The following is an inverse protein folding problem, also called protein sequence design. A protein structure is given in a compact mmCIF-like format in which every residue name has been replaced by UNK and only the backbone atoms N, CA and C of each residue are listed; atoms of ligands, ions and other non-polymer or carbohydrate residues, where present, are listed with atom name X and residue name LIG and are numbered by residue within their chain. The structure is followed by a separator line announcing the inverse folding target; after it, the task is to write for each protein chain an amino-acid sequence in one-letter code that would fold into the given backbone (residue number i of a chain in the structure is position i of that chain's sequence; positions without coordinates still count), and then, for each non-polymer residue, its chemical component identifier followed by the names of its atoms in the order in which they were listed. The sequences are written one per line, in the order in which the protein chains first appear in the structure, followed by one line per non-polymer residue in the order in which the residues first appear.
data_IF_606479716761
#
_entry.id   IF_606479716761
#
_cell.length_a   1.000
_cell.length_b   1.000
_cell.length_c   1.000
_cell.angle_alpha   90.00
_cell.angle_beta   90.00
_cell.angle_gamma   90.00
#
_symmetry.space_group_name_H-M   'P 1'
#
loop_
_entity.id
_entity.type
_entity.pdbx_description
1 polymer ?
#
# COMPACT_ATOMS: atom_id res chain seq x y z
N UNK A 1 45.29 14.35 31.65
CA UNK A 1 43.78 13.28 31.58
C UNK A 1 42.48 13.84 31.61
N UNK A 2 42.28 14.13 33.09
CA UNK A 2 41.07 14.16 32.86
C UNK A 2 40.11 15.22 31.78
N UNK A 3 40.92 16.36 32.28
CA UNK A 3 40.15 17.12 30.97
C UNK A 3 40.48 17.03 29.08
N UNK A 4 41.17 15.97 29.20
CA UNK A 4 40.86 15.69 28.05
C UNK A 4 39.62 14.76 27.49
N UNK A 5 39.75 13.84 29.08
CA UNK A 5 38.62 12.70 28.64
C UNK A 5 36.77 13.98 28.72
N UNK A 6 36.82 14.86 29.81
CA UNK A 6 35.76 15.32 29.69
C UNK A 6 35.55 16.15 27.68
N UNK A 7 37.01 16.73 27.05
CA UNK A 7 36.66 17.28 25.88
C UNK A 7 35.71 15.83 25.36
N UNK A 8 36.88 14.57 25.01
CA UNK A 8 35.99 13.74 24.71
C UNK A 8 34.60 13.52 24.78
N UNK A 9 34.34 12.77 25.71
CA UNK A 9 33.25 12.64 26.49
C UNK A 9 32.13 13.70 26.16
N UNK A 10 32.38 15.51 26.10
CA UNK A 10 31.42 16.22 25.14
C UNK A 10 31.62 16.14 23.80
N UNK A 11 32.55 15.48 23.21
CA UNK A 11 32.60 15.28 21.76
C UNK A 11 31.93 14.43 21.36
N UNK A 12 31.86 13.21 21.96
CA UNK A 12 30.60 11.98 21.89
C UNK A 12 29.22 12.67 22.07
N UNK A 13 28.92 13.30 22.93
CA UNK A 13 28.03 13.80 22.93
C UNK A 13 27.02 14.67 22.11
N UNK A 14 28.16 15.63 21.67
CA UNK A 14 27.79 16.28 20.30
C UNK A 14 27.92 14.99 18.91
N UNK A 15 28.25 14.31 19.10
CA UNK A 15 27.96 13.21 17.55
C UNK A 15 26.32 12.18 17.75
N UNK A 16 25.78 12.63 18.92
CA UNK A 16 24.41 12.17 19.00
C UNK A 16 23.47 13.40 17.83
N UNK A 17 24.04 13.61 17.11
CA UNK A 17 23.27 14.47 16.18
C UNK A 17 22.12 12.82 15.37
N UNK A 18 21.23 12.61 16.59
CA UNK A 18 20.37 12.04 16.14
C UNK A 18 19.87 12.29 14.42
N UNK A 19 19.97 11.29 13.73
CA UNK A 19 19.34 11.41 12.41
C UNK A 19 18.20 11.40 13.13
N UNK A 20 17.34 12.83 11.94
CA UNK A 20 16.52 13.82 12.84
C UNK A 20 15.61 12.67 11.73
N UNK A 21 14.65 11.77 12.24
CA UNK A 21 13.71 10.76 11.95
C UNK A 21 12.39 11.41 11.51
N UNK A 22 12.00 11.89 10.62
CA UNK A 22 10.85 12.15 10.28
C UNK A 22 9.48 11.70 10.23
N UNK A 23 8.32 12.00 11.03
CA UNK A 23 7.24 10.90 11.46
C UNK A 23 6.48 11.40 11.20
N UNK A 24 5.13 10.55 10.88
CA UNK A 24 3.78 10.55 10.52
C UNK A 24 2.99 10.57 11.43
N UNK A 25 2.00 11.25 11.93
CA UNK A 25 0.88 10.99 13.01
C UNK A 25 -0.03 11.07 12.99
N UNK A 26 -1.47 9.95 13.36
CA UNK A 26 -2.73 11.25 13.34
C UNK A 26 -2.90 11.96 14.31
N UNK A 27 -3.71 13.05 13.87
CA UNK A 27 -3.71 14.52 14.47
C UNK A 27 -4.90 14.50 15.76
N UNK A 28 -5.27 13.33 15.99
CA UNK A 28 -6.54 12.89 16.71
C UNK A 28 -5.98 12.66 18.10
N UNK A 29 -4.97 11.71 17.79
CA UNK A 29 -4.03 11.16 18.96
C UNK A 29 -2.95 11.18 19.25
N UNK A 30 -2.07 11.52 18.43
CA UNK A 30 -0.91 11.53 17.84
C UNK A 30 -0.19 9.81 17.57
N UNK A 31 -1.52 9.21 17.58
CA UNK A 31 -0.67 7.59 17.04
C UNK A 31 0.21 8.19 15.83
N UNK A 32 1.21 6.86 15.55
CA UNK A 32 2.14 6.77 14.73
C UNK A 32 1.28 6.19 13.43
N UNK A 33 1.53 6.26 11.98
CA UNK A 33 0.70 6.08 11.25
C UNK A 33 1.41 5.42 9.99
N UNK A 34 1.61 4.26 10.43
CA UNK A 34 2.57 3.14 9.68
C UNK A 34 1.85 2.69 7.99
N UNK A 35 2.68 2.58 7.53
CA UNK A 35 2.59 2.49 6.02
C UNK A 35 2.08 3.57 4.96
N UNK A 36 2.27 4.44 5.41
CA UNK A 36 1.77 6.03 4.87
C UNK A 36 3.07 5.72 3.73
N UNK A 37 2.32 6.00 2.34
CA UNK A 37 3.49 6.13 1.10
C UNK A 37 4.36 7.65 0.86
N UNK A 38 5.09 8.15 0.74
CA UNK A 38 5.53 9.13 0.31
C UNK A 38 5.56 9.19 -0.99
N UNK A 39 5.56 10.36 -1.69
CA UNK A 39 5.30 10.51 -3.12
C UNK A 39 6.58 12.01 -3.54
N UNK A 40 7.30 11.78 -4.36
CA UNK A 40 8.18 13.23 -4.37
C UNK A 40 7.13 13.86 -5.78
N UNK A 41 8.04 14.95 -6.12
CA UNK A 41 7.41 16.04 -6.98
C UNK A 41 7.22 15.45 -8.08
N UNK A 42 7.45 14.41 -8.74
CA UNK A 42 7.18 13.73 -10.34
C UNK A 42 6.50 12.31 -9.89
N UNK A 43 5.61 12.09 -8.78
CA UNK A 43 4.90 11.23 -8.46
C UNK A 43 5.15 9.61 -8.41
N UNK A 44 6.73 9.71 -8.05
CA UNK A 44 7.74 8.66 -7.93
C UNK A 44 7.63 8.42 -6.25
N UNK A 45 7.66 6.92 -5.94
CA UNK A 45 7.33 6.24 -4.75
C UNK A 45 8.55 6.48 -4.25
N UNK A 46 8.82 6.76 -3.24
CA UNK A 46 9.67 7.66 -2.71
C UNK A 46 10.28 6.86 -1.90
N UNK A 47 9.45 6.58 -0.65
CA UNK A 47 9.30 6.40 1.18
C UNK A 47 7.76 5.57 1.24
N UNK A 48 8.22 5.21 2.23
CA UNK A 48 7.28 4.07 3.08
C UNK A 48 7.15 4.43 5.07
N UNK A 49 6.29 5.01 5.22
CA UNK A 49 6.20 4.95 6.78
C UNK A 49 6.68 3.21 7.28
N UNK A 50 7.49 3.08 8.56
CA UNK A 50 7.66 1.82 9.18
C UNK A 50 6.53 2.51 10.29
N UNK A 51 6.44 1.26 11.16
CA UNK A 51 5.21 0.84 12.23
C UNK A 51 5.45 2.13 13.30
N UNK A 52 6.54 2.56 13.49
CA UNK A 52 6.76 4.07 14.54
C UNK A 52 6.22 4.94 13.75
N UNK A 53 6.09 4.98 12.47
CA UNK A 53 5.40 6.65 11.83
C UNK A 53 6.80 6.84 10.98
N UNK A 54 7.80 6.42 11.05
CA UNK A 54 9.22 6.95 11.18
C UNK A 54 9.33 6.60 9.35
N UNK A 55 10.41 7.65 8.71
CA UNK A 55 10.34 7.81 7.42
C UNK A 55 11.61 7.79 7.44
N UNK A 56 12.68 7.37 6.30
CA UNK A 56 13.80 7.75 5.52
C UNK A 56 13.81 9.55 5.41
N UNK A 57 15.00 10.21 5.55
CA UNK A 57 14.74 11.82 5.15
C UNK A 57 15.00 11.50 3.75
N UNK A 58 14.05 12.36 2.79
CA UNK A 58 14.11 12.40 1.76
C UNK A 58 14.79 13.72 1.12
N UNK A 59 15.52 13.85 0.04
CA UNK A 59 16.14 14.97 -0.72
C UNK A 59 15.26 15.96 -0.85
N UNK A 60 16.37 16.73 -0.51
CA UNK A 60 15.62 18.08 -0.79
C UNK A 60 15.03 18.56 -2.50
N UNK A 61 15.53 17.56 -3.27
CA UNK A 61 15.10 17.60 -4.46
C UNK A 61 13.90 17.09 -4.51
N UNK A 62 13.38 15.85 -3.60
CA UNK A 62 12.10 15.53 -4.05
C UNK A 62 11.28 16.38 -3.72
N UNK A 63 11.17 17.49 -3.07
CA UNK A 63 10.14 17.98 -2.77
C UNK A 63 9.61 19.01 -3.74
N UNK A 64 7.76 19.36 -3.20
CA UNK A 64 7.26 18.78 -2.53
C UNK A 64 6.78 17.89 -2.88
N UNK A 65 6.73 17.15 -1.82
CA UNK A 65 6.45 15.37 -1.51
C UNK A 65 4.55 15.55 -0.58
N UNK A 66 4.30 14.10 -1.46
CA UNK A 66 3.00 13.83 -1.00
C UNK A 66 2.93 12.92 0.05
N UNK A 67 2.15 12.74 0.85
CA UNK A 67 2.08 11.64 2.14
C UNK A 67 0.57 11.07 1.74
N UNK A 68 0.45 9.77 1.54
CA UNK A 68 -0.55 9.01 1.23
C UNK A 68 -1.08 7.96 2.18
N UNK A 69 -2.42 7.64 3.29
CA UNK A 69 -2.16 6.66 3.65
C UNK A 69 -3.92 6.45 3.72
N UNK A 70 -4.23 5.40 3.39
CA UNK A 70 -6.00 4.69 3.34
C UNK A 70 -5.88 4.69 4.76
N UNK A 71 -7.73 5.87 4.66
CA UNK A 71 -8.44 6.01 6.03
C UNK A 71 -8.03 7.46 6.38
N UNK A 72 -6.40 8.38 5.59
CA UNK A 72 -6.65 9.42 6.36
C UNK A 72 -6.71 11.02 4.85
N UNK A 73 -7.04 11.67 5.22
CA UNK A 73 -6.68 12.75 3.60
C UNK A 73 -5.18 12.66 3.36
N UNK A 74 -4.91 12.96 1.82
CA UNK A 74 -3.95 13.73 1.95
C UNK A 74 -3.18 14.52 2.35
N UNK A 75 -1.74 14.51 2.47
CA UNK A 75 -0.55 15.48 2.72
C UNK A 75 0.62 16.14 2.16
N UNK A 76 0.42 17.09 1.30
CA UNK A 76 1.21 18.09 0.65
C UNK A 76 2.27 18.83 1.77
N UNK A 77 3.65 18.42 1.27
CA UNK A 77 4.31 18.84 2.27
C UNK A 77 5.68 20.06 1.14
N UNK A 78 5.64 20.94 1.00
CA UNK A 78 6.68 21.93 0.35
C UNK A 78 8.47 21.77 0.11
N UNK A 79 8.36 21.54 1.80
CA UNK A 79 9.83 21.59 2.03
C UNK A 79 9.73 20.84 3.52
N UNK A 80 11.43 20.88 3.89
CA UNK A 80 11.75 20.10 4.99
C UNK A 80 11.94 21.34 6.42
N UNK A 81 10.84 21.35 6.72
CA UNK A 81 10.48 22.78 7.85
C UNK A 81 10.29 21.72 9.29
N UNK A 82 9.89 20.77 9.19
CA UNK A 82 9.15 20.27 10.44
C UNK A 82 9.51 18.56 10.42
N UNK A 83 9.58 18.06 11.68
CA UNK A 83 9.90 16.80 11.78
C UNK A 83 8.75 15.86 12.27
N UNK A 84 7.78 16.29 12.49
CA UNK A 84 6.05 15.29 12.57
C UNK A 84 5.30 15.81 11.89
N UNK A 85 4.74 15.32 11.41
CA UNK A 85 3.72 15.19 10.37
C UNK A 85 2.38 15.02 10.81
N UNK A 86 1.10 15.98 10.86
CA UNK A 86 0.12 15.43 11.36
C UNK A 86 -1.23 15.32 10.06
N UNK A 87 -1.27 14.08 9.68
CA UNK A 87 -2.66 13.10 8.99
C UNK A 87 -3.88 13.44 9.70
N UNK A 88 -5.02 13.85 8.52
CA UNK A 88 -6.20 13.98 8.97
C UNK A 88 -6.91 12.53 8.46
N UNK A 89 -7.59 12.23 9.88
CA UNK A 89 -8.60 10.89 9.35
C UNK A 89 -9.77 11.57 8.48
N UNK A 90 -9.99 10.41 7.77
CA UNK A 90 -11.53 10.08 6.89
C UNK A 90 -12.54 10.03 7.80
N UNK A 91 -13.72 10.72 7.00
CA UNK A 91 -14.55 10.42 8.03
C UNK A 91 -15.57 9.56 6.83
N UNK A 92 -15.95 8.70 7.04
CA UNK A 92 -16.83 7.28 6.37
C UNK A 92 -18.18 7.68 6.42
N UNK A 93 -19.11 7.86 5.54
CA UNK A 93 -20.38 7.66 5.43
C UNK A 93 -20.44 6.38 4.73
N UNK A 94 -21.22 5.71 6.12
CA UNK A 94 -21.51 4.06 5.96
C UNK A 94 -23.15 3.78 5.69
N UNK A 95 -23.51 3.17 4.26
CA UNK A 95 -24.75 3.39 3.98
C UNK A 95 -25.12 2.04 4.61
N UNK A 96 -26.11 1.97 5.56
CA UNK A 96 -26.93 0.44 5.64
C UNK A 96 -27.04 -0.71 4.85
N UNK A 97 -26.41 -1.74 5.16
CA UNK A 97 -26.95 -2.66 4.22
C UNK A 97 -28.10 -3.24 4.52
N UNK A 98 -29.16 -3.72 3.88
CA UNK A 98 -30.20 -4.73 3.93
C UNK A 98 -30.18 -5.88 3.07
N UNK A 99 -29.98 -6.65 4.01
CA UNK A 99 -29.57 -8.08 3.88
C UNK A 99 -31.30 -9.03 4.00
N UNK A 100 -31.82 -9.27 2.59
CA UNK A 100 -32.84 -9.86 2.68
C UNK A 100 -33.08 -11.05 2.77
N UNK A 101 -32.10 -12.25 2.70
CA UNK A 101 -32.00 -13.18 2.03
C UNK A 101 -30.63 -13.82 2.74
N UNK A 102 -30.33 -15.16 3.00
CA UNK A 102 -29.54 -15.90 3.75
C UNK A 102 -28.40 -15.26 2.21
N UNK A 103 -27.44 -14.59 2.07
CA UNK A 103 -26.54 -14.76 1.16
C UNK A 103 -25.72 -16.07 1.16
N UNK A 104 -25.00 -16.80 0.43
CA UNK A 104 -23.86 -17.56 0.63
C UNK A 104 -22.52 -17.14 0.06
N UNK A 105 -22.65 -16.64 -1.16
CA UNK A 105 -21.23 -15.76 -1.65
C UNK A 105 -21.45 -13.94 -2.16
N UNK A 106 -20.96 -13.31 -1.23
CA UNK A 106 -20.72 -11.87 -1.31
C UNK A 106 -19.34 -12.19 -2.70
N UNK A 107 -19.80 -11.04 -3.71
CA UNK A 107 -19.12 -10.58 -4.59
C UNK A 107 -18.73 -8.79 -4.17
N UNK A 108 -17.16 -9.21 -4.34
CA UNK A 108 -17.29 -7.42 -3.77
C UNK A 108 -16.52 -6.94 -5.17
N UNK A 109 -17.25 -5.62 -5.75
CA UNK A 109 -16.14 -5.13 -6.29
C UNK A 109 -15.19 -3.33 -6.14
N UNK A 110 -14.31 -3.47 -6.66
CA UNK A 110 -13.25 -2.71 -6.14
C UNK A 110 -12.46 -1.66 -7.43
N UNK A 111 -13.05 -0.66 -7.04
CA UNK A 111 -11.94 0.48 -8.08
C UNK A 111 -9.81 0.16 -7.32
N UNK A 112 -9.09 -0.07 -7.72
CA UNK A 112 -7.90 0.10 -7.39
C UNK A 112 -7.14 1.12 -7.99
N UNK A 113 -6.28 1.69 -7.82
CA UNK A 113 -4.89 2.24 -8.10
C UNK A 113 -3.81 1.46 -7.60
N UNK A 114 -2.76 1.59 -8.72
CA UNK A 114 -1.61 0.76 -8.33
C UNK A 114 0.02 2.10 -8.62
N UNK A 115 0.44 2.25 -7.88
CA UNK A 115 1.71 3.20 -8.18
C UNK A 115 3.11 2.22 -7.97
N UNK A 116 3.19 2.17 -9.14
CA UNK A 116 4.73 1.08 -9.13
C UNK A 116 5.90 2.26 -10.23
N UNK A 117 6.88 2.52 -8.78
CA UNK A 117 7.94 3.18 -9.16
C UNK A 117 9.53 1.96 -9.19
N UNK A 118 9.98 2.10 -10.65
CA UNK A 118 11.21 1.71 -10.70
C UNK A 118 12.35 2.34 -10.66
N UNK A 119 13.20 2.42 -9.73
CA UNK A 119 14.21 3.71 -9.55
C UNK A 119 16.07 2.31 -10.29
N UNK A 120 16.84 2.74 -11.21
CA UNK A 120 17.89 2.19 -11.52
C UNK A 120 19.24 2.92 -11.12
N UNK A 121 19.85 2.82 -10.09
CA UNK A 121 21.05 3.36 -9.15
C UNK A 121 20.80 4.76 -8.70
N UNK A 122 20.38 5.86 -9.55
CA UNK A 122 19.98 6.87 -8.90
C UNK A 122 18.14 7.53 -9.31
N UNK A 123 18.02 8.68 -8.58
CA UNK A 123 17.06 9.24 -8.36
C UNK A 123 16.28 9.52 -9.72
N UNK A 124 17.33 9.79 -10.80
CA UNK A 124 16.75 10.54 -12.14
C UNK A 124 16.45 9.42 -13.21
N UNK A 125 16.97 8.48 -12.41
CA UNK A 125 16.28 6.94 -13.54
C UNK A 125 15.56 5.92 -13.52
N UNK A 126 13.95 6.96 -14.22
CA UNK A 126 13.12 6.06 -13.45
C UNK A 126 11.91 5.35 -14.01
N UNK A 127 11.13 4.33 -14.05
CA UNK A 127 10.37 4.11 -14.96
C UNK A 127 8.96 4.12 -13.74
N UNK A 128 8.20 4.70 -14.19
CA UNK A 128 7.06 5.09 -13.16
C UNK A 128 5.65 5.01 -13.68
N UNK A 129 5.37 3.70 -13.27
CA UNK A 129 3.73 3.04 -13.79
C UNK A 129 2.44 3.82 -13.09
N UNK A 130 1.31 4.42 -13.38
CA UNK A 130 0.16 4.65 -12.63
C UNK A 130 -0.58 3.67 -13.28
N UNK A 131 -1.24 2.76 -12.40
CA UNK A 131 -2.56 1.65 -13.10
C UNK A 131 -3.98 1.91 -12.44
N UNK A 132 -4.77 1.94 -13.01
CA UNK A 132 -6.32 2.17 -12.54
C UNK A 132 -6.76 0.38 -13.06
N UNK A 133 -7.81 -0.06 -11.88
CA UNK A 133 -8.32 -0.89 -12.40
C UNK A 133 -9.92 -1.14 -12.00
N UNK A 134 -10.90 -2.22 -12.63
CA UNK A 134 -12.05 -2.56 -11.80
C UNK A 134 -11.79 -3.88 -12.16
N UNK A 135 -11.78 -4.38 -10.69
CA UNK A 135 -11.58 -5.22 -10.18
C UNK A 135 -12.87 -6.27 -9.19
N UNK A 136 -13.06 -7.45 -9.14
CA UNK A 136 -14.23 -8.28 -8.51
C UNK A 136 -13.37 -9.82 -7.88
N UNK A 137 -14.39 -9.73 -6.64
CA UNK A 137 -13.90 -11.20 -5.82
C UNK A 137 -15.37 -11.76 -5.58
N UNK A 138 -15.30 -12.68 -5.47
CA UNK A 138 -16.39 -13.55 -4.82
C UNK A 138 -15.66 -14.43 -3.24
N UNK A 139 -16.50 -14.24 -2.16
CA UNK A 139 -16.34 -14.50 -0.76
C UNK A 139 -17.34 -15.50 -0.38
N UNK A 140 -16.81 -16.76 -0.04
CA UNK A 140 -18.22 -17.30 0.92
C UNK A 140 -18.09 -16.28 1.81
N UNK A 141 -19.94 -16.18 2.15
CA UNK A 141 -20.54 -15.19 3.00
C UNK A 141 -20.39 -16.13 4.57
N UNK A 142 -20.16 -17.42 4.90
CA UNK A 142 -19.35 -18.10 6.13
C UNK A 142 -18.54 -19.18 5.46
N UNK A 143 -18.22 -19.91 6.53
CA UNK A 143 -16.89 -21.24 6.67
C UNK A 143 -17.87 -22.65 5.78
N UNK A 144 -18.86 -22.65 6.45
CA UNK A 144 -19.78 -23.68 5.37
C UNK A 144 -20.26 -23.67 4.26
N UNK A 145 -19.88 -22.34 3.75
CA UNK A 145 -19.92 -22.32 1.85
C UNK A 145 -18.88 -22.67 1.15
N UNK A 146 -18.44 -23.84 0.68
CA UNK A 146 -17.55 -24.37 -0.17
C UNK A 146 -17.57 -23.36 -1.81
N UNK A 147 -16.98 -22.42 -1.58
CA UNK A 147 -17.04 -21.52 -2.89
C UNK A 147 -15.09 -21.35 -3.32
N UNK A 148 -14.84 -21.62 -4.40
CA UNK A 148 -13.02 -22.08 -4.58
C UNK A 148 -12.36 -20.62 -5.31
N UNK A 149 -13.51 -19.63 -5.55
CA UNK A 149 -13.11 -18.92 -6.52
C UNK A 149 -12.81 -17.50 -5.78
N UNK A 150 -12.50 -17.25 -5.12
CA UNK A 150 -11.97 -16.28 -4.01
C UNK A 150 -10.95 -15.09 -4.39
N UNK A 151 -10.21 -15.70 -5.43
CA UNK A 151 -9.23 -14.73 -5.91
C UNK A 151 -9.53 -13.10 -6.86
N UNK A 152 -9.04 -12.22 -6.91
CA UNK A 152 -9.06 -11.25 -7.79
C UNK A 152 -9.44 -11.47 -8.69
N UNK A 153 -10.34 -10.87 -9.67
CA UNK A 153 -10.06 -10.53 -11.10
C UNK A 153 -10.07 -9.48 -11.45
N UNK A 154 -9.36 -9.32 -12.37
CA UNK A 154 -9.28 -7.71 -13.03
C UNK A 154 -10.37 -7.99 -14.12
N UNK A 155 -11.40 -6.82 -14.20
CA UNK A 155 -12.28 -6.26 -15.19
C UNK A 155 -11.99 -5.51 -16.17
N UNK A 156 -11.45 -4.48 -15.81
CA UNK A 156 -10.83 -3.71 -16.62
C UNK A 156 -10.00 -3.25 -15.95
N UNK A 157 -8.47 -2.49 -17.29
CA UNK A 157 -7.07 -1.76 -16.72
C UNK A 157 -7.49 -0.42 -17.43
N UNK A 158 -6.22 0.04 -16.84
CA UNK A 158 -5.50 1.43 -17.76
C UNK A 158 -4.31 1.23 -17.18
N UNK A 159 -3.03 1.20 -17.74
CA UNK A 159 -1.80 1.51 -17.30
C UNK A 159 -0.99 3.25 -17.72
N UNK A 160 -0.81 3.54 -17.19
CA UNK A 160 0.28 4.93 -17.49
C UNK A 160 1.44 4.63 -17.33
N UNK A 161 2.38 4.88 -18.49
CA UNK A 161 3.59 4.92 -18.16
C UNK A 161 4.69 5.88 -18.54
N UNK A 162 5.56 5.84 -17.56
CA UNK A 162 6.31 7.04 -18.03
C UNK A 162 7.68 6.52 -17.48
N UNK A 163 9.02 6.62 -18.82
CA UNK A 163 10.23 6.10 -19.13
C UNK A 163 10.66 7.33 -18.90
N UNK A 164 11.53 7.75 -17.96
CA UNK A 164 12.78 8.63 -17.46
C UNK A 164 14.13 8.38 -17.36
N UNK A 165 15.01 7.40 -18.72
CA UNK A 165 16.38 7.04 -18.16
C UNK A 165 17.62 8.22 -18.86
N UNK A 166 18.34 8.49 -18.79
CA UNK A 166 19.04 9.18 -19.35
C UNK A 166 18.66 10.67 -20.15
N UNK A 167 19.16 10.46 -21.68
CA UNK A 167 17.95 11.09 -22.46
C UNK A 167 16.75 10.88 -23.11
N UNK A 168 15.78 9.31 -22.28
CA UNK A 168 14.87 9.43 -22.87
C UNK A 168 13.65 9.26 -21.99
N UNK A 169 12.85 10.22 -22.20
CA UNK A 169 11.99 10.67 -21.82
C UNK A 169 10.48 10.47 -22.96
N UNK A 170 9.63 9.60 -22.22
CA UNK A 170 8.39 8.87 -23.19
C UNK A 170 7.48 8.60 -21.84
N UNK A 171 6.06 8.62 -23.16
CA UNK A 171 5.44 8.16 -22.34
C UNK A 171 4.23 7.35 -23.13
N UNK A 172 3.50 6.15 -22.28
CA UNK A 172 2.80 5.27 -22.86
C UNK A 172 1.39 4.88 -22.18
N UNK A 173 0.32 4.40 -22.93
CA UNK A 173 -0.88 3.89 -22.34
C UNK A 173 -0.72 2.60 -22.70
N UNK A 174 -1.71 1.66 -21.90
CA UNK A 174 -2.47 0.41 -22.35
C UNK A 174 -3.17 -0.22 -21.12
N UNK A 175 -4.27 -1.13 -22.23
CA UNK A 175 -5.22 -1.83 -20.95
C UNK A 175 -5.12 -2.67 -21.08
N UNK A 176 -3.87 -3.20 -20.65
CA UNK A 176 -3.44 -4.57 -19.88
C UNK A 176 -2.35 -4.14 -18.74
N UNK A 177 -2.68 -4.37 -17.68
CA UNK A 177 -1.52 -4.01 -16.69
C UNK A 177 0.04 -4.98 -17.14
N UNK A 178 0.96 -4.16 -15.96
CA UNK A 178 2.30 -4.22 -16.03
C UNK A 178 2.88 -5.23 -15.23
N UNK A 179 2.47 -4.92 -14.20
CA UNK A 179 2.52 -5.43 -12.49
C UNK A 179 1.43 -6.21 -12.27
N UNK A 180 1.26 -7.46 -11.69
CA UNK A 180 0.11 -8.14 -10.87
C UNK A 180 -0.20 -8.05 -9.53
N UNK A 181 0.15 -7.30 -8.69
CA UNK A 181 0.67 -7.03 -7.23
C UNK A 181 -0.88 -7.28 -7.12
N UNK A 182 -2.04 -6.82 -7.83
CA UNK A 182 -3.47 -6.57 -6.86
C UNK A 182 -3.76 -8.19 -6.74
N UNK A 183 -3.64 -8.90 -7.95
CA UNK A 183 -3.96 -10.49 -7.66
C UNK A 183 -3.10 -11.18 -6.66
N UNK A 184 -2.09 -10.75 -5.82
CA UNK A 184 -1.51 -11.00 -4.92
C UNK A 184 -2.33 -10.70 -3.84
N UNK A 185 -2.84 -10.17 -3.84
CA UNK A 185 -3.30 -9.69 -2.51
C UNK A 185 -4.12 -10.70 -1.99
N UNK A 186 -4.15 -10.51 -0.22
CA UNK A 186 -4.51 -11.60 0.55
C UNK A 186 -5.03 -10.76 1.86
N UNK A 187 -6.33 -10.77 2.06
CA UNK A 187 -7.44 -10.47 2.90
C UNK A 187 -6.70 -11.13 4.52
N UNK A 188 -6.48 -10.60 5.42
CA UNK A 188 -6.28 -11.16 6.62
C UNK A 188 -7.40 -12.21 6.90
N UNK A 189 -7.16 -13.08 7.58
CA UNK A 189 -8.51 -14.04 8.16
C UNK A 189 -9.06 -13.48 8.62
N UNK A 190 -10.29 -13.88 8.89
CA UNK A 190 -11.55 -13.01 9.77
C UNK A 190 -11.57 -13.58 10.75
N UNK A 191 -11.18 -12.64 11.88
CA UNK A 191 -10.94 -13.02 13.47
C UNK A 191 -11.53 -12.27 14.50
N UNK A 192 -11.81 -12.61 16.01
CA UNK A 192 -12.48 -11.73 17.07
C UNK A 192 -11.76 -10.87 17.00
N UNK A 193 -12.04 -9.71 17.17
CA UNK A 193 -10.97 -7.77 17.25
C UNK A 193 -10.45 -8.22 19.00
N UNK A 194 -10.32 -9.30 18.94
CA UNK A 194 -9.88 -10.36 20.59
C UNK A 194 -8.27 -9.80 20.63
N UNK A 195 -8.06 -9.43 21.78
CA UNK A 195 -6.32 -9.89 22.03
C UNK A 195 -5.97 -10.64 21.86
N UNK A 196 -5.18 -11.51 21.10
CA UNK A 196 -4.50 -12.48 21.03
C UNK A 196 -3.35 -12.64 22.21
N UNK A 197 -3.28 -13.94 22.56
CA UNK A 197 -2.40 -13.96 23.63
C UNK A 197 -0.46 -13.44 23.89
N UNK A 198 -0.47 -12.76 22.36
CA UNK A 198 0.92 -11.97 22.17
C UNK A 198 0.89 -10.58 21.83
N UNK A 199 0.05 -10.31 22.53
CA UNK A 199 0.24 -8.49 22.87
C UNK A 199 1.45 -8.25 23.25
N UNK A 200 2.22 -7.22 22.71
CA UNK A 200 3.18 -6.78 22.75
C UNK A 200 3.14 -5.07 23.49
N UNK A 201 2.17 -4.85 22.54
CA UNK A 201 2.14 -3.11 23.16
C UNK A 201 0.80 -2.65 23.14
N UNK A 202 0.22 -1.82 24.00
CA UNK A 202 -1.15 -1.07 24.18
C UNK A 202 -1.00 -0.20 24.90
N UNK A 203 -0.62 1.07 23.62
CA UNK A 203 -1.31 2.68 23.94
C UNK A 203 -1.78 2.97 23.72
N UNK A 204 -3.02 3.56 24.52
CA UNK A 204 -4.43 4.10 23.35
C UNK A 204 -5.03 2.97 22.91
N UNK A 205 -5.77 3.62 21.82
CA UNK A 205 -6.51 3.08 20.69
C UNK A 205 -5.79 1.78 20.06
N UNK A 206 -4.58 2.01 19.75
CA UNK A 206 -3.71 1.37 19.31
C UNK A 206 -3.28 -0.09 19.78
N UNK A 207 -3.16 -1.24 19.23
CA UNK A 207 -2.61 -2.48 19.81
C UNK A 207 -1.37 -3.17 18.99
N UNK A 208 -0.58 -3.62 19.28
CA UNK A 208 0.39 -4.53 18.44
C UNK A 208 0.58 -5.50 18.77
N UNK A 209 0.18 -6.65 17.95
CA UNK A 209 0.28 -8.40 18.30
C UNK A 209 0.77 -8.78 17.09
N UNK A 210 1.47 -10.22 17.56
CA UNK A 210 2.44 -11.15 17.00
C UNK A 210 1.33 -11.70 16.39
N UNK A 211 1.36 -11.85 15.01
CA UNK A 211 0.80 -13.09 14.37
C UNK A 211 1.25 -13.95 14.73
N UNK A 212 0.73 -15.09 15.03
CA UNK A 212 1.04 -16.91 15.36
C UNK A 212 0.79 -17.35 13.68
N UNK A 213 2.12 -17.70 13.61
CA UNK A 213 1.84 -18.92 12.82
C UNK A 213 4.02 -18.84 12.45
N UNK A 214 4.10 -19.21 10.94
CA UNK A 214 5.20 -18.95 10.20
C UNK A 214 5.44 -17.81 9.47
N UNK A 215 4.75 -16.60 9.64
CA UNK A 215 4.73 -15.49 9.39
C UNK A 215 5.85 -14.55 9.44
N UNK A 216 5.58 -14.49 11.00
CA UNK A 216 6.48 -13.71 11.87
C UNK A 216 6.21 -12.21 11.50
N UNK A 217 4.77 -11.82 11.29
CA UNK A 217 4.10 -10.78 11.18
C UNK A 217 3.67 -10.10 12.55
N UNK A 218 3.71 -8.31 12.51
CA UNK A 218 3.02 -7.61 13.25
C UNK A 218 1.61 -7.67 12.50
N UNK A 219 0.80 -7.01 13.97
CA UNK A 219 -0.67 -6.84 13.47
C UNK A 219 -0.96 -5.60 14.53
N UNK A 220 -1.16 -4.38 13.68
CA UNK A 220 -1.64 -3.24 14.74
C UNK A 220 -2.73 -2.89 14.46
N UNK A 221 -3.22 -3.20 15.69
CA UNK A 221 -5.07 -2.58 15.63
C UNK A 221 -5.48 -1.00 15.92
N UNK A 222 -6.31 -0.60 15.11
CA UNK A 222 -6.82 0.82 15.64
C UNK A 222 -8.26 0.60 15.19
N UNK A 223 -9.08 0.94 16.33
CA UNK A 223 -10.69 0.79 16.28
C UNK A 223 -10.93 2.60 17.01
N UNK A 224 -11.94 3.34 16.38
CA UNK A 224 -12.91 4.25 16.56
C UNK A 224 -13.90 3.62 16.39
N UNK A 225 -15.10 4.50 16.65
CA UNK A 225 -16.32 4.77 16.49
C UNK A 225 -17.05 4.17 15.11
N UNK A 226 -16.57 4.38 14.53
CA UNK A 226 -16.73 3.84 12.73
C UNK A 226 -16.07 2.91 12.12
N UNK A 227 -14.71 3.09 12.44
CA UNK A 227 -14.04 1.83 11.79
C UNK A 227 -12.80 1.44 12.14
N UNK A 228 -12.35 0.08 12.28
CA UNK A 228 -11.45 -0.78 12.62
C UNK A 228 -10.44 -1.01 11.85
N UNK A 229 -9.47 -0.63 11.98
CA UNK A 229 -8.03 -0.93 11.12
C UNK A 229 -7.31 -1.74 11.51
N UNK A 230 -6.66 -2.82 10.24
CA UNK A 230 -5.68 -3.35 10.58
C UNK A 230 -4.66 -3.16 10.04
N UNK A 231 -2.87 -3.41 10.40
CA UNK A 231 -1.91 -2.76 9.71
C UNK A 231 -1.22 -4.14 10.09
N UNK A 232 -0.50 -4.54 8.78
CA UNK A 232 -0.03 -6.19 9.02
C UNK A 232 1.40 -5.64 8.52
N UNK A 233 2.55 -5.83 9.83
CA UNK A 233 3.83 -5.51 8.82
C UNK A 233 4.87 -7.39 9.14
N UNK A 234 4.57 -7.63 7.23
CA UNK A 234 4.79 -8.79 7.32
C UNK A 234 6.37 -8.58 7.59
N UNK A 235 7.39 -7.99 7.46
CA UNK A 235 8.82 -8.72 7.92
C UNK A 235 9.40 -8.32 8.87
N UNK A 236 8.40 -7.79 10.07
CA UNK A 236 8.58 -7.35 11.72
C UNK A 236 9.45 -8.13 11.92
N UNK A 237 9.71 -9.48 11.90
CA UNK A 237 10.38 -10.66 13.18
C UNK A 237 11.17 -11.30 11.39
N UNK A 238 11.50 -11.07 10.45
CA UNK A 238 12.50 -11.45 9.57
C UNK A 238 13.59 -11.16 9.63
N UNK A 239 14.73 -12.22 9.82
CA UNK A 239 15.83 -11.82 10.06
C UNK A 239 16.15 -10.57 8.80
N UNK A 240 17.26 -9.38 9.32
CA UNK A 240 17.31 -8.34 8.69
C UNK A 240 16.04 -7.52 8.19
N UNK A 241 15.10 -7.61 8.86
CA UNK A 241 13.82 -6.74 7.87
C UNK A 241 13.52 -7.82 6.28
N UNK A 242 14.26 -8.68 6.13
CA UNK A 242 13.89 -8.83 4.30
C UNK A 242 13.94 -10.46 4.12
N UNK A 243 13.55 -10.45 3.02
CA UNK A 243 12.84 -11.71 2.33
C UNK A 243 13.69 -12.01 0.89
N UNK A 244 14.27 -12.57 0.72
CA UNK A 244 15.57 -13.38 -0.70
C UNK A 244 14.35 -13.52 -1.50
N UNK A 245 13.70 -13.41 -2.53
CA UNK A 245 13.25 -13.91 -3.48
C UNK A 245 13.91 -15.26 -4.56
N UNK A 246 14.25 -15.98 -3.31
CA UNK A 246 15.73 -17.06 -4.24
C UNK A 246 15.29 -17.81 -5.57
N UNK A 247 13.72 -18.27 -5.22
CA UNK A 247 13.52 -18.89 -6.51
C UNK A 247 13.56 -18.09 -7.71
N UNK A 248 13.51 -16.71 -8.20
CA UNK A 248 13.61 -15.99 -9.05
C UNK A 248 15.28 -15.67 -9.56
N UNK A 249 15.95 -16.53 -8.92
CA UNK A 249 17.41 -16.76 -9.49
C UNK A 249 17.71 -17.14 -10.62
N UNK A 250 17.10 -18.01 -10.68
CA UNK A 250 16.54 -18.61 -11.63
C UNK A 250 16.64 -17.84 -12.86
N UNK A 251 15.58 -16.54 -13.13
CA UNK A 251 15.65 -16.48 -13.87
C UNK A 251 16.28 -14.70 -14.03
N UNK A 252 17.54 -15.28 -13.41
CA UNK A 252 18.27 -14.13 -13.35
C UNK A 252 18.15 -12.54 -12.50
N UNK A 253 17.08 -13.12 -11.78
CA UNK A 253 16.74 -11.73 -10.86
C UNK A 253 16.87 -12.02 -9.15
N UNK A 254 17.87 -11.01 -8.80
CA UNK A 254 18.10 -11.32 -7.32
C UNK A 254 17.74 -10.00 -6.39
N UNK A 255 16.70 -10.16 -6.05
CA UNK A 255 15.95 -9.04 -5.32
C UNK A 255 15.31 -9.76 -4.44
N UNK A 256 15.52 -9.03 -2.99
CA UNK A 256 14.99 -8.90 -1.62
C UNK A 256 13.92 -7.66 -1.36
N UNK A 257 13.05 -8.19 -0.92
CA UNK A 257 11.99 -7.52 -0.37
C UNK A 257 12.78 -6.97 0.89
N UNK A 258 12.58 -5.60 1.39
CA UNK A 258 12.65 -4.91 2.40
C UNK A 258 11.67 -4.08 3.25
N UNK A 259 10.79 -3.66 2.87
CA UNK A 259 9.12 -3.45 3.08
C UNK A 259 8.70 -4.33 2.69
N UNK A 260 6.85 -4.33 3.42
CA UNK A 260 6.18 -5.03 3.00
C UNK A 260 4.67 -4.97 4.40
N UNK A 261 3.65 -4.10 3.59
CA UNK A 261 2.95 -3.99 4.71
C UNK A 261 1.58 -4.29 3.84
N UNK A 262 0.46 -4.37 4.60
CA UNK A 262 -0.78 -4.29 4.05
C UNK A 262 -1.41 -3.77 5.22
N UNK A 263 -2.70 -2.88 4.47
CA UNK A 263 -3.51 -2.13 5.59
C UNK A 263 -4.65 -2.82 4.98
N UNK A 264 -5.68 -2.50 5.65
CA UNK A 264 -7.21 -3.33 5.86
C UNK A 264 -7.98 -1.80 6.58
N UNK A 265 -9.44 -1.31 5.88
CA UNK A 265 -10.39 -0.47 6.93
C UNK A 265 -11.43 -1.28 7.03
N UNK A 266 -11.84 -1.80 7.75
CA UNK A 266 -13.48 -2.48 8.02
C UNK A 266 -14.27 -1.55 9.06
N UNK A 267 -15.58 -1.48 8.45
CA UNK A 267 -16.81 -0.83 9.38
C UNK A 267 -16.67 -1.56 10.95
N UNK A 268 -16.48 -0.63 11.70
CA UNK A 268 -16.75 -0.89 13.23
C UNK A 268 -18.65 -2.02 12.97
N UNK A 269 -18.25 -3.06 14.27
CA UNK A 269 -19.32 -3.15 14.60
C UNK A 269 -19.56 -3.94 16.08
N UNK A 270 -20.86 -4.41 16.27
CA UNK A 270 -21.18 -4.80 17.72
C UNK A 270 -20.89 -5.83 18.08
N UNK A 271 -20.02 -6.90 17.27
CA UNK A 271 -19.57 -8.10 17.72
C UNK A 271 -18.47 -8.32 17.78
N UNK A 272 -17.31 -6.94 17.44
CA UNK A 272 -15.98 -6.91 17.46
C UNK A 272 -15.06 -7.65 16.35
N UNK A 273 -15.81 -7.89 15.42
CA UNK A 273 -15.27 -9.16 14.40
C UNK A 273 -15.33 -8.56 12.93
N UNK A 274 -13.83 -8.58 12.96
CA UNK A 274 -13.81 -8.48 11.42
C UNK A 274 -13.94 -9.04 10.57
N UNK A 275 -15.11 -8.82 8.84
CA UNK A 275 -15.51 -9.54 8.05
C UNK A 275 -15.21 -8.79 6.70
N UNK A 276 -14.81 -9.83 5.68
CA UNK A 276 -14.79 -9.24 4.13
C UNK A 276 -15.75 -8.59 4.00
N UNK A 277 -16.95 -8.76 4.45
CA UNK A 277 -18.42 -7.88 3.75
C UNK A 277 -18.09 -6.62 4.68
N UNK A 278 -17.54 -6.62 5.42
CA UNK A 278 -17.00 -5.37 6.23
C UNK A 278 -16.21 -4.14 5.89
N UNK A 279 -15.03 -5.03 5.20
CA UNK A 279 -14.12 -4.14 4.26
C UNK A 279 -14.56 -2.86 3.42
N UNK A 280 -14.35 -1.78 4.05
CA UNK A 280 -14.57 -0.45 3.04
C UNK A 280 -13.11 0.03 2.41
N UNK A 281 -11.89 -0.36 2.67
CA UNK A 281 -10.69 -0.14 1.87
C UNK A 281 -9.67 -1.29 2.79
N UNK A 282 -8.82 -0.97 1.02
CA UNK A 282 -7.30 -2.02 1.46
C UNK A 282 -5.83 -1.34 0.74
N UNK A 283 -5.05 -1.37 1.24
CA UNK A 283 -3.86 -0.94 0.10
C UNK A 283 -2.41 -2.19 1.00
N UNK A 284 -1.95 -2.48 0.04
CA UNK A 284 -0.39 -3.09 -0.38
C UNK A 284 0.86 -2.49 -0.39
N UNK A 285 1.69 -2.50 0.07
CA UNK A 285 2.72 -1.65 0.18
C UNK A 285 4.21 -2.55 -0.18
N UNK A 286 4.96 -2.44 -0.54
CA UNK A 286 6.13 -3.35 -1.01
C UNK A 286 7.16 -2.24 -1.57
N UNK A 287 8.51 -2.49 -0.77
CA UNK A 287 10.05 -2.00 -1.36
C UNK A 287 11.01 -3.82 -1.48
N UNK A 288 11.45 -3.57 -2.58
CA UNK A 288 12.35 -4.21 -3.16
C UNK A 288 13.24 -3.61 -4.19
N UNK A 289 14.60 -4.21 -3.83
CA UNK A 289 16.02 -3.96 -3.99
C UNK A 289 17.08 -5.25 -4.73
N UNK A 290 17.27 -4.74 -5.68
CA UNK A 290 18.48 -6.10 -6.53
C UNK A 290 18.99 -5.63 -7.22
N UNK A 291 19.20 -7.31 -8.50
CA UNK A 291 19.69 -6.89 -9.44
C UNK A 291 18.72 -7.65 -10.68
N UNK A 292 18.21 -7.84 -11.67
CA UNK A 292 17.66 -8.12 -12.56
C UNK A 292 18.73 -8.42 -13.52
N UNK A 293 18.68 -9.64 -14.46
CA UNK A 293 19.77 -9.22 -15.56
C UNK A 293 19.58 -9.05 -16.86
N UNK A 294 17.96 -9.13 -17.04
CA UNK A 294 17.22 -8.42 -18.50
C UNK A 294 17.04 -7.74 -18.59
N UNK A 295 17.02 -6.92 -17.20
CA UNK A 295 16.72 -5.79 -17.54
C UNK A 295 17.83 -4.49 -17.08
N UNK A 296 18.52 -4.94 -16.94
CA UNK A 296 20.16 -4.40 -16.69
C UNK A 296 20.61 -4.63 -17.98
N UNK A 297 20.91 -5.74 -18.85
CA UNK A 297 21.04 -5.46 -20.34
C UNK A 297 20.22 -4.61 -21.31
N UNK A 298 18.54 -4.90 -20.84
CA UNK A 298 17.99 -4.12 -21.70
C UNK A 298 18.22 -2.41 -21.56
N UNK A 299 18.33 -2.03 -20.11
CA UNK A 299 18.71 -0.87 -20.33
C UNK A 299 20.32 -0.07 -19.82
N UNK A 300 21.38 -1.36 -20.58
CA UNK A 300 22.59 -1.36 -20.35
C UNK A 300 23.08 -0.82 -19.14
N UNK A 301 22.72 -1.05 -17.75
CA UNK A 301 22.92 -0.39 -16.63
C UNK A 301 23.05 -1.57 -15.94
N UNK A 302 24.51 -1.66 -14.90
CA UNK A 302 24.84 -2.76 -13.89
C UNK A 302 24.37 -1.94 -12.23
N UNK A 303 23.94 -0.91 -12.55
CA UNK A 303 23.19 -0.46 -11.54
C UNK A 303 22.38 -1.34 -10.65
N UNK A 304 22.28 -1.46 -9.17
CA UNK A 304 20.71 -2.10 -8.20
C UNK A 304 19.42 -1.61 -9.03
N UNK A 305 18.51 -2.21 -9.02
CA UNK A 305 17.17 -1.83 -9.42
C UNK A 305 16.41 -1.83 -7.76
N UNK A 306 16.14 -0.74 -7.89
CA UNK A 306 15.05 -0.47 -6.80
C UNK A 306 13.50 -0.60 -7.05
N UNK A 307 12.60 -1.33 -6.76
CA UNK A 307 11.20 -1.09 -6.87
C UNK A 307 10.43 -0.76 -5.56
N UNK A 308 9.03 0.29 -5.88
CA UNK A 308 8.17 0.48 -4.77
C UNK A 308 6.85 0.58 -5.87
N UNK A 309 6.40 -0.42 -4.82
CA UNK A 309 4.63 -0.54 -5.38
C UNK A 309 3.75 0.09 -4.14
N UNK A 310 2.45 0.62 -4.37
CA UNK A 310 1.40 1.16 -3.51
C UNK A 310 0.23 0.68 -4.57
N UNK A 311 -0.32 0.02 -3.69
CA UNK A 311 -2.00 -0.47 -3.87
C UNK A 311 -2.92 0.18 -3.36
N UNK A 312 -4.29 0.49 -3.94
CA UNK A 312 -5.02 0.78 -3.34
C UNK A 312 -6.38 0.49 -3.71
N UNK A 313 -7.37 0.05 -2.84
CA UNK A 313 -8.33 -0.65 -3.19
C UNK A 313 -9.68 -0.15 -2.25
N UNK A 314 -10.47 0.09 -3.27
CA UNK A 314 -11.80 0.88 -2.54
C UNK A 314 -13.00 0.06 -3.52
N UNK A 315 -14.09 -0.65 -1.93
CA UNK A 315 -14.93 -1.33 -2.17
C UNK A 315 -16.07 -0.23 -3.01
N UNK A 316 -16.18 -0.55 -4.24
CA UNK A 316 -17.62 0.51 -4.75
C UNK A 316 -18.93 -0.35 -4.74
N UNK A 317 -19.01 -1.59 -4.71
CA UNK A 317 -20.20 -2.36 -4.41
C UNK A 317 -19.92 -4.00 -3.61
N UNK A 318 -20.90 -4.01 -3.26
CA UNK A 318 -21.60 -5.49 -2.79
C UNK A 318 -22.49 -6.53 -3.23
N UNK A 319 -22.81 -7.27 -3.89
CA UNK A 319 -23.92 -8.02 -4.40
C UNK A 319 -23.85 -9.46 -3.42
N UNK A 320 -24.90 -9.90 -3.50
CA UNK A 320 -25.07 -11.31 -2.40
C UNK A 320 -25.67 -11.92 -3.16
N UNK A 321 -25.07 -13.48 -3.71
CA UNK A 321 -25.65 -14.27 -4.65
C UNK A 321 -26.16 -15.67 -3.84
N UNK A 322 -26.84 -16.58 -4.35
CA UNK A 322 -26.73 -17.73 -4.35
C UNK A 322 -25.26 -18.46 -4.71
N UNK A 323 -25.39 -19.51 -3.94
CA UNK A 323 -24.01 -20.70 -4.49
C UNK A 323 -23.57 -20.62 -6.04
N UNK A 324 -25.37 -20.67 -6.68
CA UNK A 324 -25.76 -21.25 -8.14
C UNK A 324 -25.58 -20.10 -8.70
N UNK A 325 -25.84 -18.98 -8.46
CA UNK A 325 -25.71 -17.33 -9.08
C UNK A 325 -24.62 -16.69 -9.49
N UNK A 326 -23.60 -16.98 -8.04
CA UNK A 326 -22.57 -16.93 -8.04
C UNK A 326 -21.20 -17.14 -8.82
N UNK A 327 -21.68 -18.83 -9.03
CA UNK A 327 -20.65 -19.54 -10.23
C UNK A 327 -20.79 -19.06 -12.09
N UNK A 328 -22.73 -18.84 -11.88
CA UNK A 328 -22.74 -18.38 -13.19
C UNK A 328 -22.06 -16.75 -13.65
N UNK A 329 -22.26 -15.76 -12.74
CA UNK A 329 -21.78 -14.41 -12.47
C UNK A 329 -20.45 -14.52 -12.87
N UNK A 330 -19.73 -15.60 -11.83
CA UNK A 330 -18.15 -15.67 -12.19
C UNK A 330 -17.79 -15.96 -13.39
N UNK A 331 -18.58 -16.74 -13.92
CA UNK A 331 -18.37 -17.32 -15.83
C UNK A 331 -18.57 -16.35 -16.61
N UNK A 332 -19.93 -15.10 -16.06
CA UNK A 332 -20.09 -14.37 -17.23
C UNK A 332 -19.32 -12.85 -16.68
N UNK A 333 -18.12 -12.56 -17.34
CA UNK A 333 -17.37 -11.49 -17.06
C UNK A 333 -18.17 -10.56 -17.51
N UNK A 334 -18.48 -9.24 -16.86
CA UNK A 334 -19.04 -8.19 -17.34
C UNK A 334 -17.90 -7.73 -19.05
N UNK A 335 -18.42 -7.27 -20.35
CA UNK A 335 -18.14 -6.77 -21.12
C UNK A 335 -17.47 -5.28 -20.52
N UNK A 336 -18.61 -4.51 -20.09
CA UNK A 336 -18.38 -2.99 -21.03
C UNK A 336 -18.43 -2.64 -19.59
N UNK A 337 -17.31 -2.59 -18.78
CA UNK A 337 -17.08 -2.12 -17.40
C UNK A 337 -16.15 -0.57 -17.73
N UNK A 338 -16.91 0.15 -16.65
CA UNK A 338 -16.74 1.69 -16.71
C UNK A 338 -15.59 1.94 -14.96
N UNK A 339 -15.29 2.83 -15.21
CA UNK A 339 -14.24 3.03 -13.84
C UNK A 339 -15.09 3.81 -13.32
N UNK A 340 -15.54 3.36 -12.19
CA UNK A 340 -16.75 3.97 -10.54
C UNK A 340 -15.47 4.08 -9.75
N UNK A 341 -15.65 5.53 -9.58
CA UNK A 341 -14.27 6.55 -8.72
C UNK A 341 -15.73 6.54 -7.21
N UNK A 342 -14.81 6.14 -6.37
CA UNK A 342 -15.96 6.43 -5.41
C UNK A 342 -15.59 8.02 -4.62
N UNK A 343 -16.15 8.35 -3.76
CA UNK A 343 -16.21 9.50 -3.39
C UNK A 343 -14.87 10.11 -2.04
N UNK A 344 -15.19 8.93 -1.86
CA UNK A 344 -14.21 8.36 -0.69
C UNK A 344 -12.10 8.78 -1.10
N UNK A 345 -11.83 7.97 -2.78
CA UNK A 345 -10.75 8.16 -3.14
C UNK A 345 -9.81 9.75 -3.45
N UNK A 346 -8.86 9.83 -2.88
CA UNK A 346 -8.37 11.08 -2.90
C UNK A 346 -8.08 11.26 -4.16
N UNK A 347 -8.00 12.75 -4.50
CA UNK A 347 -7.50 13.32 -6.01
C UNK A 347 -6.06 12.80 -6.02
N UNK A 348 -6.09 12.44 -7.36
CA UNK A 348 -4.61 12.39 -7.90
C UNK A 348 -3.64 13.67 -7.54
N UNK A 349 -2.60 13.23 -7.40
CA UNK A 349 -1.12 14.36 -7.05
C UNK A 349 -0.90 14.94 -8.16
N UNK A 350 -0.68 16.02 -8.32
CA UNK A 350 0.14 16.60 -9.32
C UNK A 350 0.79 16.31 -10.58
N UNK A 351 1.72 15.04 -9.82
CA UNK A 351 2.37 14.73 -10.74
C UNK A 351 1.85 13.60 -11.49
N UNK A 352 1.21 12.63 -11.07
CA UNK A 352 -0.18 11.70 -11.44
C UNK A 352 -0.83 12.23 -12.48
N UNK A 353 -1.59 13.46 -11.90
CA UNK A 353 -2.34 13.86 -12.79
C UNK A 353 -1.78 14.35 -14.23
N UNK A 354 -0.52 15.20 -13.83
CA UNK A 354 0.14 15.82 -15.27
C UNK A 354 0.19 14.81 -16.12
N UNK A 355 1.17 13.57 -15.70
CA UNK A 355 1.37 12.05 -16.34
C UNK A 355 0.17 11.51 -17.11
N UNK A 356 -1.14 11.27 -16.66
CA UNK A 356 -2.26 11.03 -17.15
C UNK A 356 -2.26 12.03 -18.57
N UNK A 357 -2.27 13.41 -18.02
CA UNK A 357 -2.48 14.48 -18.73
C UNK A 357 -1.71 14.09 -20.23
N UNK A 358 -0.43 14.41 -19.82
CA UNK A 358 0.51 14.37 -20.67
C UNK A 358 0.37 12.86 -22.25
N UNK A 359 -0.33 11.79 -21.67
CA UNK A 359 -0.53 10.64 -21.91
C UNK A 359 -1.61 10.93 -22.91
N UNK A 360 -2.63 11.48 -22.32
CA UNK A 360 -3.77 11.88 -23.59
C UNK A 360 -3.27 12.22 -24.39
N UNK A 361 -2.47 13.56 -24.50
CA UNK A 361 -2.11 14.52 -25.22
C UNK A 361 -1.51 13.71 -26.17
N UNK A 362 -0.63 12.95 -25.87
CA UNK A 362 0.65 12.49 -27.36
C UNK A 362 -0.38 10.88 -27.35
N UNK A 363 -0.97 10.52 -27.19
CA UNK A 363 -1.96 9.81 -27.72
C UNK A 363 -3.28 10.19 -28.44
N UNK A 364 -3.13 11.72 -28.74
CA UNK A 364 -4.37 12.47 -29.80
C UNK A 364 -3.60 12.39 -31.00
N UNK A 365 -2.33 12.65 -31.17
CA UNK A 365 -1.13 13.29 -32.14
C UNK A 365 -1.39 11.71 -32.93
#
# INVERSE_FOLDING_TARGET
MKRLIILILSALSLLNIANAQQRVVDIMDNTPIASATIFDANGSVVGITSTDGDFSEVPASAYPITIRCIGFEQLEIDSLANREWQMIPIVYELDAAVISVKPQVLRQTFYVREYTTLTLGDENSTITYFTEHMADRFIPANKDVKFSKNSMRILRSRCYEHIKIADLDSVAVSDTTKFLSVLEWNEPESEPITPHKSLINSDGPTKVYEKEGKSGAYLIQKQNAQTFTIVEDILAKKKDHSISLWGLKLFGVKVNINEWYTNHIYCANDKNLYMPKDLIEASFMMEAAGTWKKLSKALKSDKPLRIRTMVEMYVVDRDYFSKEDAKEAYKNKPTDVKFEIPTSVPELNEATEALVKRVKEEVKK
#
